data_IF_144607584928
#
_entry.id   IF_144607584928
#
_cell.length_a   1.000
_cell.length_b   1.000
_cell.length_c   1.000
_cell.angle_alpha   90.00
_cell.angle_beta   90.00
_cell.angle_gamma   90.00
#
_symmetry.space_group_name_H-M   'P 1'
#
loop_
_entity.id
_entity.type
_entity.pdbx_description
1 polymer ?
#
# COMPACT_ATOMS: atom_id res chain seq x y z
N UNK A 1 54.37 43.55 30.96
CA UNK A 1 53.43 42.07 31.95
C UNK A 1 52.02 41.83 31.66
N UNK A 2 51.32 43.33 31.75
CA UNK A 2 50.13 43.61 32.01
C UNK A 2 49.42 43.02 30.14
N UNK A 3 49.84 43.51 29.16
CA UNK A 3 49.64 43.29 27.90
C UNK A 3 49.55 41.71 27.92
N UNK A 4 50.67 40.85 28.55
CA UNK A 4 50.76 39.82 27.92
C UNK A 4 49.87 38.79 28.46
N UNK A 5 49.46 39.22 29.88
CA UNK A 5 48.00 38.59 30.76
C UNK A 5 47.44 38.95 29.97
N UNK A 6 46.72 40.03 29.37
CA UNK A 6 45.77 40.16 28.99
C UNK A 6 45.16 39.13 27.31
N UNK A 7 46.01 39.35 26.13
CA UNK A 7 46.37 38.26 25.73
C UNK A 7 46.36 36.51 25.55
N UNK A 8 46.95 36.70 27.43
CA UNK A 8 46.84 35.04 27.55
C UNK A 8 45.07 34.76 27.58
N UNK A 9 44.56 36.00 28.51
CA UNK A 9 43.30 35.49 28.87
C UNK A 9 42.04 35.63 27.74
N UNK A 10 42.15 36.47 26.70
CA UNK A 10 41.41 36.39 25.53
C UNK A 10 41.66 35.39 24.97
N UNK A 11 42.96 34.42 24.73
CA UNK A 11 42.87 33.05 23.59
C UNK A 11 42.40 32.19 24.98
N UNK A 12 42.05 31.87 25.78
CA UNK A 12 41.56 30.79 27.18
C UNK A 12 40.00 30.81 26.73
N UNK A 13 39.55 32.45 26.81
CA UNK A 13 37.79 32.60 26.44
C UNK A 13 37.73 32.26 25.01
N UNK A 14 38.32 32.51 24.08
CA UNK A 14 38.07 31.82 22.81
C UNK A 14 38.29 30.52 22.34
N UNK A 15 39.07 29.68 23.11
CA UNK A 15 38.84 28.60 23.14
C UNK A 15 37.83 27.90 23.86
N UNK A 16 37.57 28.29 25.07
CA UNK A 16 36.33 27.75 26.13
C UNK A 16 35.39 28.35 25.51
N UNK A 17 35.01 28.93 24.48
CA UNK A 17 33.92 29.88 23.63
C UNK A 17 33.32 28.63 22.36
N UNK A 18 34.70 28.17 21.70
CA UNK A 18 34.69 27.51 20.55
C UNK A 18 34.56 25.87 21.88
N UNK A 19 35.41 25.28 22.63
CA UNK A 19 35.10 23.80 22.97
C UNK A 19 33.26 24.24 23.58
N UNK A 20 33.08 24.77 23.96
CA UNK A 20 31.49 25.00 24.39
C UNK A 20 30.82 25.07 22.89
N UNK A 21 30.66 25.48 21.87
CA UNK A 21 30.20 25.25 20.41
C UNK A 21 30.17 23.95 20.13
N UNK A 22 31.32 23.22 19.99
CA UNK A 22 31.61 22.48 19.70
C UNK A 22 30.48 20.83 20.82
N UNK A 23 30.65 21.13 22.17
CA UNK A 23 29.69 20.37 22.66
C UNK A 23 28.54 20.73 22.87
N UNK A 24 28.21 21.93 22.85
CA UNK A 24 26.42 21.97 22.27
C UNK A 24 26.38 21.20 20.73
N UNK A 25 27.32 21.56 19.63
CA UNK A 25 26.85 20.59 18.29
C UNK A 25 26.90 19.40 18.83
N UNK A 26 28.10 18.99 19.92
CA UNK A 26 28.03 17.53 20.10
C UNK A 26 26.62 16.83 20.91
N UNK A 27 26.10 17.53 21.63
CA UNK A 27 24.94 17.21 22.52
C UNK A 27 24.08 17.63 21.93
N UNK A 28 23.47 18.40 20.79
CA UNK A 28 22.56 18.79 20.09
C UNK A 28 22.31 17.90 18.49
N UNK A 29 23.20 17.16 18.43
CA UNK A 29 23.10 16.41 17.22
C UNK A 29 22.63 15.27 17.65
N UNK A 30 22.50 14.52 19.33
CA UNK A 30 22.32 13.23 19.57
C UNK A 30 20.59 12.49 19.79
N UNK A 31 19.91 13.49 18.37
CA UNK A 31 18.75 12.99 17.92
C UNK A 31 18.62 12.02 16.75
N UNK A 32 19.94 12.08 15.95
CA UNK A 32 20.23 11.21 14.71
C UNK A 32 20.89 9.81 14.84
N UNK A 33 21.48 9.39 15.88
CA UNK A 33 22.01 8.25 15.75
C UNK A 33 21.57 7.85 17.18
N UNK A 34 20.14 7.27 17.22
CA UNK A 34 19.81 6.68 18.36
C UNK A 34 18.61 5.92 17.81
N UNK A 35 18.99 5.56 16.54
CA UNK A 35 17.82 4.49 15.49
C UNK A 35 18.74 4.01 14.33
N UNK A 36 19.74 3.39 14.97
CA UNK A 36 19.99 2.25 14.00
C UNK A 36 21.65 1.26 14.80
N UNK A 37 20.69 1.54 16.33
CA UNK A 37 22.42 0.31 16.92
C UNK A 37 21.20 -0.41 17.80
N UNK A 38 20.48 -1.20 17.00
CA UNK A 38 19.47 -2.60 17.64
C UNK A 38 19.33 -3.91 16.57
N UNK A 39 20.86 -3.93 15.70
CA UNK A 39 21.24 -5.05 15.20
C UNK A 39 22.27 -5.60 16.01
N UNK A 40 21.94 -7.14 16.68
CA UNK A 40 22.97 -7.60 17.60
C UNK A 40 23.47 -7.23 18.75
N UNK A 41 22.61 -6.96 20.00
CA UNK A 41 23.22 -7.81 20.62
C UNK A 41 22.43 -8.99 21.18
N UNK A 42 23.01 -10.57 21.13
CA UNK A 42 22.29 -11.55 21.76
C UNK A 42 23.07 -11.43 23.36
N UNK A 43 21.58 -10.93 23.75
CA UNK A 43 22.18 -11.26 25.30
C UNK A 43 20.83 -12.82 25.31
N UNK A 44 21.75 -13.78 24.98
CA UNK A 44 21.63 -14.92 25.93
C UNK A 44 21.13 -14.59 27.15
N UNK A 45 19.93 -13.96 27.76
CA UNK A 45 19.54 -14.96 29.25
C UNK A 45 19.35 -16.34 29.01
N UNK A 46 20.61 -16.72 29.64
CA UNK A 46 20.41 -18.49 30.02
C UNK A 46 19.49 -18.22 30.61
N UNK A 47 18.48 -18.63 30.96
CA UNK A 47 17.20 -19.25 31.48
C UNK A 47 18.22 -20.76 30.99
N UNK A 48 18.83 -21.67 32.05
CA UNK A 48 18.73 -22.66 33.05
C UNK A 48 17.36 -23.23 32.44
N UNK A 49 17.30 -23.95 31.33
CA UNK A 49 16.28 -24.28 30.83
C UNK A 49 15.88 -26.25 32.31
N UNK A 50 15.36 -25.17 33.22
CA UNK A 50 14.85 -26.71 34.04
C UNK A 50 14.15 -27.62 33.33
N UNK A 51 15.29 -28.98 33.33
CA UNK A 51 14.21 -29.65 32.24
C UNK A 51 12.98 -29.84 32.54
N UNK A 52 11.80 -30.12 31.42
CA UNK A 52 10.32 -30.20 32.06
C UNK A 52 9.91 -30.72 32.79
N UNK A 53 9.25 -30.52 34.07
CA UNK A 53 9.28 -31.39 34.91
C UNK A 53 8.34 -32.62 34.20
N UNK A 54 8.51 -33.66 35.09
CA UNK A 54 8.20 -34.96 33.78
C UNK A 54 6.72 -34.77 34.42
N UNK A 55 6.20 -35.49 33.15
CA UNK A 55 4.45 -35.59 33.11
C UNK A 55 3.81 -36.10 34.07
N UNK A 56 3.10 -35.18 34.36
CA UNK A 56 2.11 -35.65 35.58
C UNK A 56 1.62 -37.11 35.27
N UNK A 57 2.01 -38.23 36.59
CA UNK A 57 1.74 -39.45 36.05
C UNK A 57 0.45 -39.84 35.36
N UNK A 58 0.01 -40.00 34.19
CA UNK A 58 -0.80 -40.68 33.19
C UNK A 58 -2.23 -40.95 34.55
N UNK A 59 -3.05 -40.63 34.30
CA UNK A 59 -4.19 -41.03 35.29
C UNK A 59 -4.23 -42.73 34.88
N UNK A 60 -4.38 -43.37 35.61
CA UNK A 60 -4.89 -44.78 35.71
C UNK A 60 -6.04 -44.90 34.89
N UNK A 61 -5.78 -44.95 33.65
CA UNK A 61 -7.41 -45.57 33.00
C UNK A 61 -7.21 -46.92 33.81
N UNK A 62 -7.82 -46.55 34.90
CA UNK A 62 -8.80 -47.68 35.37
C UNK A 62 -10.01 -48.05 34.46
N UNK A 63 -9.65 -49.42 34.00
CA UNK A 63 -10.92 -50.18 32.92
C UNK A 63 -12.08 -49.51 33.11
N UNK A 64 -12.82 -49.00 32.59
CA UNK A 64 -14.16 -49.13 32.95
C UNK A 64 -14.81 -50.67 33.52
N UNK A 65 -15.60 -50.83 34.48
CA UNK A 65 -15.88 -52.21 34.93
C UNK A 65 -16.82 -52.58 33.77
N UNK A 66 -16.64 -54.04 33.04
CA UNK A 66 -17.58 -54.06 32.31
C UNK A 66 -18.62 -54.70 33.52
N UNK A 67 -20.24 -54.19 32.62
CA UNK A 67 -21.28 -54.36 32.93
C UNK A 67 -21.93 -54.74 34.39
N UNK A 68 -23.09 -53.52 34.18
CA UNK A 68 -24.39 -54.46 35.12
C UNK A 68 -25.63 -53.44 34.20
N UNK A 69 -26.25 -54.59 33.63
CA UNK A 69 -27.52 -54.29 33.00
C UNK A 69 -28.94 -54.45 33.31
N UNK A 70 -29.24 -52.89 33.34
CA UNK A 70 -30.25 -52.54 33.79
C UNK A 70 -31.37 -52.00 32.36
N UNK A 71 -32.07 -52.41 32.16
CA UNK A 71 -33.09 -52.37 30.52
C UNK A 71 -34.54 -51.04 30.81
N UNK A 72 -34.64 -50.00 30.30
CA UNK A 72 -35.69 -50.12 29.62
C UNK A 72 -35.55 -49.23 28.42
N UNK A 73 -35.79 -48.89 27.15
CA UNK A 73 -37.20 -48.35 26.73
C UNK A 73 -37.03 -48.76 24.74
N UNK A 74 -37.89 -49.51 24.46
CA UNK A 74 -37.68 -49.29 22.83
C UNK A 74 -38.03 -48.00 22.12
N UNK A 75 -36.82 -47.74 20.90
CA UNK A 75 -37.30 -46.87 20.48
C UNK A 75 -36.79 -47.24 19.12
N UNK A 76 -37.72 -47.34 17.74
CA UNK A 76 -37.78 -47.50 16.68
C UNK A 76 -36.24 -47.62 15.93
N UNK A 77 -36.21 -48.17 15.09
CA UNK A 77 -35.04 -48.45 14.17
C UNK A 77 -34.80 -47.20 13.26
N UNK A 78 -33.72 -46.30 13.04
CA UNK A 78 -32.98 -44.92 12.03
C UNK A 78 -33.83 -45.78 10.61
N UNK A 79 -33.86 -44.81 9.98
CA UNK A 79 -34.26 -45.50 8.45
C UNK A 79 -33.07 -45.31 7.95
N UNK A 80 -33.04 -46.29 7.32
CA UNK A 80 -31.86 -46.75 5.82
C UNK A 80 -31.67 -45.41 5.53
N UNK A 81 -29.91 -45.38 5.33
CA UNK A 81 -30.23 -44.24 4.13
C UNK A 81 -29.96 -44.89 3.12
N UNK A 82 -31.15 -43.89 2.46
CA UNK A 82 -31.10 -44.36 0.86
C UNK A 82 -29.84 -43.79 0.24
N UNK A 83 -29.66 -44.59 -0.67
CA UNK A 83 -28.20 -44.78 -1.62
C UNK A 83 -28.75 -43.38 -2.86
N UNK A 84 -27.96 -42.34 -2.75
CA UNK A 84 -28.04 -41.25 -3.48
C UNK A 84 -28.42 -41.50 -5.00
N UNK A 85 -29.15 -41.06 -5.96
CA UNK A 85 -28.92 -41.15 -7.16
C UNK A 85 -28.10 -39.88 -8.07
N UNK A 86 -27.56 -40.17 -8.85
CA UNK A 86 -26.40 -39.03 -9.73
C UNK A 86 -27.29 -37.82 -9.99
N UNK A 87 -26.18 -36.95 -10.34
CA UNK A 87 -26.39 -35.37 -10.87
C UNK A 87 -27.25 -35.44 -12.12
N UNK A 88 -28.09 -34.46 -11.93
CA UNK A 88 -28.27 -33.36 -13.06
C UNK A 88 -28.24 -31.85 -12.88
N UNK A 89 -27.61 -31.11 -13.30
CA UNK A 89 -27.73 -29.76 -13.97
C UNK A 89 -28.62 -29.83 -14.91
N UNK A 90 -29.53 -28.55 -15.05
CA UNK A 90 -29.22 -27.56 -15.32
C UNK A 90 -30.82 -26.43 -14.44
N UNK A 91 -30.75 -25.33 -14.25
CA UNK A 91 -31.49 -24.04 -15.10
C UNK A 91 -31.81 -22.83 -14.40
N UNK A 92 -30.70 -22.09 -14.92
CA UNK A 92 -31.14 -20.40 -14.25
C UNK A 92 -32.42 -19.91 -14.29
N UNK A 93 -32.87 -19.58 -12.69
CA UNK A 93 -34.08 -18.72 -12.58
C UNK A 93 -33.62 -17.42 -12.97
N UNK A 94 -34.17 -17.14 -14.34
CA UNK A 94 -34.24 -15.52 -14.79
C UNK A 94 -35.31 -14.76 -13.73
N UNK A 95 -34.61 -13.63 -12.78
CA UNK A 95 -36.04 -13.14 -12.35
C UNK A 95 -36.37 -11.91 -13.13
N UNK A 96 -37.92 -11.68 -12.79
CA UNK A 96 -38.30 -10.64 -13.37
C UNK A 96 -37.76 -9.27 -13.87
N UNK A 97 -37.46 -8.86 -14.88
CA UNK A 97 -37.20 -7.43 -14.87
C UNK A 97 -38.24 -7.09 -14.96
N UNK A 98 -38.42 -5.60 -13.82
CA UNK A 98 -39.21 -4.73 -14.08
C UNK A 98 -39.67 -4.50 -15.15
N UNK A 99 -40.93 -4.30 -16.17
CA UNK A 99 -40.79 -3.54 -17.22
C UNK A 99 -41.31 -1.79 -17.07
N UNK A 100 -40.69 -0.83 -16.65
CA UNK A 100 -40.43 0.73 -16.43
C UNK A 100 -41.03 0.94 -18.08
N UNK A 101 -41.49 1.13 -18.52
CA UNK A 101 -42.20 2.31 -19.58
C UNK A 101 -41.31 3.53 -19.63
N UNK A 102 -40.77 3.59 -20.54
CA UNK A 102 -39.77 5.38 -20.60
C UNK A 102 -41.05 5.74 -21.28
N UNK A 103 -41.95 7.12 -20.98
CA UNK A 103 -42.73 7.47 -21.46
C UNK A 103 -41.75 8.05 -22.69
N UNK A 104 -41.91 8.17 -23.85
CA UNK A 104 -41.62 8.63 -25.00
C UNK A 104 -41.85 10.35 -25.10
N UNK A 105 -40.67 11.24 -25.11
CA UNK A 105 -41.46 11.99 -24.99
C UNK A 105 -40.45 12.28 -26.68
N UNK A 106 -41.41 13.13 -26.88
CA UNK A 106 -41.47 13.34 -28.75
C UNK A 106 -40.26 14.29 -29.09
N UNK A 107 -38.89 13.88 -29.42
CA UNK A 107 -38.21 15.08 -30.06
C UNK A 107 -38.06 15.23 -31.55
N UNK A 108 -38.72 16.69 -32.19
CA UNK A 108 -39.13 17.15 -32.90
C UNK A 108 -37.44 16.92 -33.92
N UNK A 109 -37.62 16.30 -35.29
CA UNK A 109 -36.25 16.20 -36.16
C UNK A 109 -36.07 17.57 -36.43
N UNK A 110 -34.64 18.39 -36.38
CA UNK A 110 -34.44 19.36 -37.36
C UNK A 110 -33.63 18.77 -38.78
N UNK A 111 -34.32 19.33 -39.91
CA UNK A 111 -33.70 18.80 -41.05
C UNK A 111 -32.80 19.74 -41.34
N UNK A 112 -31.67 19.51 -41.12
CA UNK A 112 -30.58 20.40 -41.65
C UNK A 112 -30.21 19.52 -43.13
N UNK A 113 -30.23 20.63 -44.30
CA UNK A 113 -29.57 19.81 -45.80
C UNK A 113 -28.35 20.07 -45.71
N UNK A 114 -27.50 18.69 -45.93
CA UNK A 114 -26.50 18.80 -46.10
C UNK A 114 -26.01 19.16 -47.66
N UNK A 115 -25.65 20.01 -48.30
CA UNK A 115 -25.76 20.38 -49.83
C UNK A 115 -24.19 19.86 -49.91
N UNK A 116 -24.81 19.20 -51.55
CA UNK A 116 -23.20 18.29 -52.03
C UNK A 116 -22.46 19.05 -53.19
N UNK A 117 -21.18 18.89 -52.69
CA UNK A 117 -19.95 19.41 -53.68
C UNK A 117 -19.61 18.14 -53.94
N UNK A 118 -19.90 17.53 -55.41
CA UNK A 118 -19.27 17.03 -56.58
C UNK A 118 -17.70 17.29 -56.79
N UNK A 119 -16.93 16.34 -56.65
CA UNK A 119 -16.55 15.27 -57.90
C UNK A 119 -15.40 16.15 -58.80
N UNK A 120 -13.94 14.99 -58.49
CA UNK A 120 -13.35 14.82 -59.57
C UNK A 120 -12.07 14.21 -59.12
N UNK A 121 -11.78 12.95 -59.27
CA UNK A 121 -10.23 12.41 -59.57
C UNK A 121 -9.50 12.71 -60.53
N UNK A 122 -8.44 12.54 -61.59
CA UNK A 122 -7.80 11.05 -61.29
C UNK A 122 -6.34 11.15 -60.83
N UNK A 123 -5.68 9.64 -60.74
CA UNK A 123 -4.50 9.68 -60.97
C UNK A 123 -3.26 10.04 -61.08
N UNK A 124 -2.20 9.29 -60.52
CA UNK A 124 -0.92 8.61 -60.98
C UNK A 124 0.03 9.42 -61.52
N UNK A 125 0.92 9.82 -61.35
CA UNK A 125 2.75 9.81 -61.91
C UNK A 125 3.66 10.16 -60.93
N UNK A 126 4.48 9.03 -60.41
CA UNK A 126 5.79 9.45 -59.99
C UNK A 126 7.01 9.66 -60.54
N UNK A 127 7.60 10.58 -60.27
CA UNK A 127 9.13 10.87 -60.90
C UNK A 127 9.69 12.41 -60.24
N UNK A 128 11.00 12.23 -59.82
CA UNK A 128 12.07 13.08 -60.05
C UNK A 128 12.02 14.36 -59.26
N UNK A 129 12.94 14.40 -58.64
CA UNK A 129 14.22 15.78 -58.81
C UNK A 129 14.15 16.54 -57.14
N UNK A 130 15.40 16.71 -56.75
CA UNK A 130 15.99 17.36 -55.43
C UNK A 130 16.06 18.58 -55.67
N UNK A 131 15.91 19.50 -54.30
CA UNK A 131 16.82 20.48 -53.75
C UNK A 131 15.65 21.79 -54.25
N UNK A 132 15.20 22.51 -53.14
CA UNK A 132 16.10 24.35 -52.63
C UNK A 132 15.02 24.22 -51.42
N UNK A 133 15.75 24.86 -50.60
CA UNK A 133 15.49 25.19 -49.37
C UNK A 133 14.66 26.69 -49.73
N UNK A 134 13.81 26.48 -48.37
CA UNK A 134 12.68 27.78 -47.98
C UNK A 134 11.90 27.82 -46.93
N UNK A 135 12.47 28.38 -45.65
CA UNK A 135 11.30 28.76 -44.39
C UNK A 135 10.31 28.88 -44.63
N UNK A 136 9.61 28.21 -43.89
CA UNK A 136 7.92 28.98 -43.14
C UNK A 136 7.44 28.10 -42.41
N UNK A 137 6.86 28.76 -41.29
CA UNK A 137 5.99 28.75 -39.97
C UNK A 137 4.86 27.71 -39.95
N UNK A 138 4.72 26.68 -38.37
CA UNK A 138 3.48 26.06 -38.52
C UNK A 138 3.12 24.98 -38.21
N UNK A 139 3.68 25.07 -36.70
CA UNK A 139 2.94 24.70 -35.24
C UNK A 139 1.63 23.60 -35.65
N UNK A 140 2.43 22.46 -34.75
CA UNK A 140 1.21 21.37 -34.67
C UNK A 140 1.49 20.10 -34.15
N UNK A 141 2.38 20.27 -33.05
CA UNK A 141 2.96 19.26 -32.20
C UNK A 141 2.03 18.09 -31.89
N UNK A 142 2.18 16.58 -32.47
CA UNK A 142 1.83 15.22 -32.44
C UNK A 142 3.01 14.98 -31.94
N UNK A 143 3.47 14.98 -30.76
CA UNK A 143 4.70 14.53 -29.48
C UNK A 143 4.04 13.33 -28.56
N UNK A 144 4.16 12.27 -28.67
CA UNK A 144 3.86 11.16 -27.59
C UNK A 144 4.96 11.67 -26.53
N UNK A 145 4.68 11.73 -25.17
CA UNK A 145 5.38 11.96 -24.12
C UNK A 145 5.22 11.05 -23.41
N UNK A 146 6.15 9.86 -23.50
CA UNK A 146 6.91 8.96 -23.02
C UNK A 146 7.74 9.65 -21.83
N UNK A 147 7.13 9.71 -20.54
CA UNK A 147 7.84 10.13 -19.79
C UNK A 147 8.34 9.04 -18.76
N UNK A 148 9.46 8.61 -19.15
CA UNK A 148 10.46 7.97 -17.72
C UNK A 148 10.74 8.65 -16.79
N UNK A 149 10.01 8.59 -15.97
CA UNK A 149 10.34 9.08 -14.68
C UNK A 149 10.90 8.66 -13.31
N UNK A 150 12.08 8.34 -13.43
CA UNK A 150 12.53 7.56 -12.77
C UNK A 150 12.74 8.78 -10.92
N UNK A 151 11.23 8.29 -10.43
CA UNK A 151 10.71 9.44 -9.55
C UNK A 151 11.11 7.83 -8.40
N UNK A 152 12.34 8.01 -8.19
CA UNK A 152 12.84 7.67 -6.43
C UNK A 152 12.42 8.60 -5.52
N UNK A 153 11.07 8.81 -5.54
CA UNK A 153 10.27 9.56 -4.36
C UNK A 153 10.76 8.46 -3.03
N UNK A 154 11.36 8.88 -1.99
CA UNK A 154 11.25 8.04 -0.79
C UNK A 154 9.98 8.49 0.18
N UNK A 155 9.05 7.40 0.08
CA UNK A 155 8.06 7.49 0.75
C UNK A 155 8.34 6.69 2.17
N UNK A 156 9.35 7.64 3.27
CA UNK A 156 9.71 7.48 4.71
C UNK A 156 8.29 8.03 5.38
N UNK A 157 7.41 7.35 4.67
CA UNK A 157 6.35 7.60 5.88
C UNK A 157 6.29 6.87 7.22
N UNK A 158 7.24 6.72 8.43
CA UNK A 158 7.78 6.44 9.34
C UNK A 158 6.12 6.27 10.50
N UNK A 159 5.40 6.07 10.40
CA UNK A 159 4.40 5.67 11.37
C UNK A 159 4.85 4.31 11.76
N UNK A 160 4.89 4.59 12.69
CA UNK A 160 5.76 3.50 13.41
C UNK A 160 4.31 2.83 14.36
N UNK A 161 3.40 2.00 13.47
CA UNK A 161 2.92 0.29 13.22
C UNK A 161 3.59 -0.11 13.20
N UNK A 162 3.15 -1.16 14.35
CA UNK A 162 4.94 -2.17 15.20
C UNK A 162 4.95 -3.24 13.70
N UNK A 163 4.51 -3.07 12.44
CA UNK A 163 4.75 -4.00 11.08
C UNK A 163 5.65 -3.44 10.37
N UNK A 164 6.67 -4.52 9.84
CA UNK A 164 7.55 -4.20 9.26
C UNK A 164 7.58 -4.64 7.47
N UNK A 165 7.63 -3.55 6.84
CA UNK A 165 7.42 -3.55 5.68
C UNK A 165 8.75 -4.18 4.88
N UNK A 166 8.35 -5.29 3.79
CA UNK A 166 9.78 -5.92 3.32
C UNK A 166 9.62 -5.31 1.93
N UNK A 167 8.61 -4.51 1.25
CA UNK A 167 8.53 -3.81 -0.10
C UNK A 167 7.48 -2.74 -0.11
N UNK A 168 8.34 -1.53 -0.11
CA UNK A 168 7.40 0.03 -0.46
C UNK A 168 7.47 0.77 -2.18
N UNK A 169 6.65 0.27 -2.63
CA UNK A 169 6.19 1.40 -4.11
C UNK A 169 5.84 2.14 -3.41
N UNK A 170 6.65 3.42 -3.89
CA UNK A 170 6.35 4.83 -3.99
C UNK A 170 4.58 5.27 -4.33
N UNK A 171 4.01 6.19 -3.92
CA UNK A 171 2.59 6.45 -4.54
C UNK A 171 3.38 7.60 -5.99
N UNK A 172 2.04 7.25 -6.71
CA UNK A 172 2.38 8.07 -8.07
C UNK A 172 1.51 9.24 -7.83
N UNK A 173 2.69 10.67 -8.11
CA UNK A 173 2.32 11.40 -7.79
C UNK A 173 0.94 11.94 -8.81
N UNK A 174 -0.46 12.90 -8.35
CA UNK A 174 -1.08 13.15 -9.10
C UNK A 174 -0.84 14.18 -10.19
N UNK A 175 -1.24 14.18 -11.50
CA UNK A 175 0.18 15.26 -12.52
C UNK A 175 -0.89 16.39 -12.27
N UNK A 176 -1.71 16.90 -11.69
CA UNK A 176 -3.04 17.90 -11.60
C UNK A 176 -2.13 18.75 -9.92
N UNK A 177 -1.91 17.85 -9.19
CA UNK A 177 -1.25 18.25 -7.85
C UNK A 177 0.25 18.56 -8.23
N UNK A 178 0.88 17.85 -9.12
CA UNK A 178 2.32 18.33 -8.91
C UNK A 178 2.61 19.36 -9.76
N UNK A 179 2.05 20.06 -10.84
CA UNK A 179 1.77 21.19 -11.92
C UNK A 179 1.19 22.35 -10.75
N UNK A 180 0.48 22.52 -9.89
CA UNK A 180 0.14 23.24 -8.55
C UNK A 180 0.99 23.30 -7.54
N UNK A 181 2.06 22.66 -7.48
CA UNK A 181 2.72 22.38 -6.46
C UNK A 181 1.89 22.28 -5.19
N UNK A 182 1.20 21.35 -5.10
CA UNK A 182 -0.10 20.96 -4.07
C UNK A 182 0.56 20.04 -3.33
N UNK A 183 1.22 19.96 -1.86
CA UNK A 183 1.86 19.10 -0.85
C UNK A 183 0.54 18.88 -0.25
N UNK A 184 1.10 17.49 0.49
CA UNK A 184 -0.32 16.80 1.48
C UNK A 184 0.33 15.67 1.81
N UNK A 185 -0.56 15.03 2.32
CA UNK A 185 -0.35 14.06 3.23
C UNK A 185 -1.61 12.92 3.26
N UNK A 186 -1.91 11.42 3.02
CA UNK A 186 -2.80 10.91 3.36
C UNK A 186 -2.61 9.60 4.41
N UNK A 187 -3.43 9.34 5.37
CA UNK A 187 -3.66 7.61 6.27
C UNK A 187 -4.35 7.07 6.03
N UNK A 188 -3.80 5.89 6.03
CA UNK A 188 -4.37 4.99 4.95
C UNK A 188 -4.10 3.61 6.28
N UNK A 189 -5.62 3.13 6.42
CA UNK A 189 -5.95 1.93 7.13
C UNK A 189 -5.57 0.66 6.40
N UNK A 190 -5.38 -0.31 6.69
CA UNK A 190 -5.62 -1.27 5.63
C UNK A 190 -4.90 -2.97 6.93
N UNK A 191 -5.33 -4.08 6.42
CA UNK A 191 -5.08 -5.30 6.91
C UNK A 191 -4.00 -6.18 5.92
N UNK A 192 -3.44 -6.25 6.63
CA UNK A 192 -2.19 -6.89 6.30
C UNK A 192 -2.04 -8.90 6.59
N UNK A 193 -1.90 -9.31 4.88
CA UNK A 193 -2.94 -10.85 5.55
C UNK A 193 -1.55 -11.49 6.08
N UNK A 194 -1.75 -13.32 5.91
CA UNK A 194 -0.74 -14.04 6.95
C UNK A 194 0.37 -14.10 5.35
N UNK A 195 0.20 -13.55 4.70
CA UNK A 195 1.04 -14.29 3.43
C UNK A 195 1.58 -12.51 3.01
N UNK A 196 1.30 -11.23 3.84
CA UNK A 196 2.03 -10.52 4.11
C UNK A 196 2.01 -9.43 2.54
N UNK A 197 0.77 -9.55 1.78
CA UNK A 197 0.04 -9.06 1.03
C UNK A 197 -1.23 -8.03 2.05
N UNK A 198 -1.52 -7.06 1.25
CA UNK A 198 -2.65 -5.80 2.13
C UNK A 198 -3.92 -6.51 0.82
N UNK A 199 -4.74 -5.59 2.27
CA UNK A 199 -6.55 -6.30 1.67
C UNK A 199 -6.88 -4.97 2.65
N UNK A 200 -8.25 -4.64 1.83
CA UNK A 200 -9.11 -3.61 2.75
C UNK A 200 -8.52 -2.48 2.79
N UNK A 201 -7.96 -1.77 2.30
CA UNK A 201 -7.14 -0.34 2.74
C UNK A 201 -8.39 0.82 2.12
N UNK A 202 -8.71 1.28 3.24
CA UNK A 202 -9.05 2.65 3.25
C UNK A 202 -8.83 4.14 3.77
N UNK A 203 -8.52 4.62 3.32
CA UNK A 203 -8.21 5.96 3.60
C UNK A 203 -9.20 6.93 5.00
N UNK A 204 -8.53 7.05 6.41
CA UNK A 204 -8.99 7.81 7.30
C UNK A 204 -8.95 8.61 7.40
N UNK A 205 -7.86 9.34 7.17
CA UNK A 205 -7.89 10.83 6.89
C UNK A 205 -7.14 11.30 5.81
N UNK A 206 -7.58 12.31 4.94
CA UNK A 206 -6.52 13.18 3.84
C UNK A 206 -6.23 14.52 3.56
N UNK A 207 -4.86 15.16 3.55
CA UNK A 207 -5.03 16.61 3.71
C UNK A 207 -4.40 16.66 1.97
N UNK A 208 -4.51 17.62 1.69
CA UNK A 208 -5.97 17.99 0.64
C UNK A 208 -6.90 16.63 0.87
N UNK A 209 -7.68 16.55 1.03
CA UNK A 209 -8.90 15.66 0.40
C UNK A 209 -9.14 15.31 -1.02
N UNK A 210 -9.39 13.75 -1.26
CA UNK A 210 -9.82 13.77 -2.54
C UNK A 210 -8.44 13.53 -3.41
N UNK A 211 -7.34 14.57 -3.56
CA UNK A 211 -6.35 14.87 -4.16
C UNK A 211 -5.46 13.30 -4.34
N UNK A 212 -4.75 12.73 -3.55
CA UNK A 212 -4.23 11.92 -2.87
C UNK A 212 -4.49 10.52 -2.73
N UNK A 213 -5.62 10.24 -2.48
CA UNK A 213 -6.40 9.48 -1.77
C UNK A 213 -6.22 8.00 -2.77
N UNK A 214 -6.67 8.03 -4.17
CA UNK A 214 -6.64 7.00 -5.52
C UNK A 214 -4.95 6.95 -5.29
N UNK A 215 -3.98 7.68 -5.42
CA UNK A 215 -2.70 7.54 -5.81
C UNK A 215 -2.29 6.79 -4.30
N UNK A 216 -2.11 7.03 -3.04
CA UNK A 216 -2.49 6.29 -2.16
C UNK A 216 -2.64 4.75 -1.58
N UNK A 217 -4.03 4.56 -2.01
CA UNK A 217 -4.50 3.30 -2.35
C UNK A 217 -4.22 2.60 -3.25
N UNK A 218 -3.63 2.61 -4.48
CA UNK A 218 -2.94 2.15 -5.54
C UNK A 218 -1.37 1.81 -5.31
N UNK A 219 -0.60 3.01 -4.41
CA UNK A 219 0.69 2.33 -3.48
C UNK A 219 0.40 1.21 -2.74
N UNK A 220 -0.44 1.22 -1.55
CA UNK A 220 -0.27 0.97 -0.40
C UNK A 220 -0.92 -0.54 -1.03
N UNK A 221 -1.51 -0.75 -1.95
CA UNK A 221 -2.15 -1.97 -2.88
C UNK A 221 -0.97 -3.18 -2.81
N UNK A 222 0.49 -2.46 -3.33
CA UNK A 222 1.48 -3.21 -3.80
C UNK A 222 2.70 -3.07 -2.64
N UNK A 223 2.42 -2.86 -1.94
CA UNK A 223 3.45 -3.00 -0.82
C UNK A 223 3.57 -4.50 -0.28
N UNK A 224 4.11 -5.00 0.29
CA UNK A 224 4.49 -6.23 1.33
C UNK A 224 5.35 -6.20 2.39
N UNK A 225 4.44 -6.98 3.34
CA UNK A 225 4.62 -6.88 4.83
C UNK A 225 5.24 -8.19 5.30
N UNK A 226 5.83 -8.09 6.41
CA UNK A 226 6.25 -8.96 6.86
C UNK A 226 4.41 -9.49 7.92
N UNK A 227 4.35 -10.84 7.54
CA UNK A 227 3.51 -11.40 8.63
C UNK A 227 3.62 -11.48 9.73
N UNK A 228 2.69 -11.69 11.17
CA UNK A 228 3.19 -11.98 12.05
C UNK A 228 2.13 -13.44 12.56
N UNK A 229 3.45 -13.68 13.68
CA UNK A 229 3.49 -14.70 14.16
C UNK A 229 2.56 -14.40 15.54
N UNK A 230 1.73 -15.47 15.55
CA UNK A 230 1.49 -15.35 17.46
C UNK A 230 1.40 -16.70 18.33
N UNK A 231 2.11 -17.10 18.42
CA UNK A 231 1.64 -18.38 19.20
C UNK A 231 2.01 -19.66 18.29
N UNK A 232 3.08 -19.32 17.21
CA UNK A 232 3.62 -20.19 16.10
C UNK A 232 2.42 -20.15 14.84
N UNK A 233 1.30 -19.37 14.94
CA UNK A 233 -0.04 -19.24 13.74
C UNK A 233 0.23 -17.95 13.54
N UNK A 234 0.26 -17.77 12.25
CA UNK A 234 -0.23 -16.72 11.62
C UNK A 234 -0.82 -16.49 11.82
N UNK A 235 -1.47 -14.97 11.69
CA UNK A 235 -2.87 -14.18 12.28
C UNK A 235 -2.60 -13.23 11.43
N UNK A 236 -3.38 -12.44 10.73
CA UNK A 236 -3.98 -11.12 9.62
C UNK A 236 -3.68 -10.21 10.86
N UNK A 237 -3.17 -9.06 10.55
CA UNK A 237 -3.03 -8.13 11.41
C UNK A 237 -3.39 -6.68 10.68
N UNK A 238 -3.92 -5.48 11.46
CA UNK A 238 -4.45 -4.36 11.03
C UNK A 238 -3.53 -3.21 11.48
N UNK A 239 -3.18 -2.13 10.09
CA UNK A 239 -2.28 -1.72 10.08
C UNK A 239 -2.97 0.06 9.88
N UNK A 240 -2.14 0.89 10.35
CA UNK A 240 -2.57 2.23 9.85
C UNK A 240 -1.07 2.81 8.95
N UNK A 241 -0.88 3.63 8.05
CA UNK A 241 0.03 3.92 7.78
C UNK A 241 -0.07 5.50 7.18
N UNK A 242 0.70 6.53 7.11
CA UNK A 242 0.67 7.85 6.67
C UNK A 242 2.03 7.69 5.52
N UNK A 243 1.66 8.20 4.37
CA UNK A 243 1.75 8.50 2.96
C UNK A 243 2.26 10.23 2.93
N UNK A 244 3.11 10.52 3.08
CA UNK A 244 3.63 12.35 2.46
C UNK A 244 3.76 12.52 1.14
N UNK A 245 3.20 13.35 0.43
CA UNK A 245 3.32 13.61 -0.91
C UNK A 245 3.66 15.04 -1.21
N UNK A 246 5.37 14.84 -1.47
CA UNK A 246 6.01 16.22 -1.35
C UNK A 246 6.76 16.12 -2.46
N UNK A 247 6.88 17.42 -3.11
CA UNK A 247 7.83 17.79 -4.34
C UNK A 247 9.28 18.03 -4.02
N UNK A 248 9.90 17.12 -4.88
CA UNK A 248 11.44 17.64 -4.49
C UNK A 248 11.79 18.45 -5.36
N UNK A 249 12.32 19.98 -4.56
CA UNK A 249 12.98 21.09 -5.31
C UNK A 249 13.87 21.14 -5.98
#
# INVERSE_FOLDING_TARGET
MKSSVAALLTGIIVSLGLFWLMQAMLMSNRQVVKKTEHLNMMEFVRLKREPPPPPPPKPKIEKPPEKKVEQVQDKPPPPQRQKAPPKKQPVIQKTPVVKQEIPAMDVPKLDIPVQAVKSSGPAVNASGTAGTAGTASGTGETGNAQGDVDGKGAASGGDSTGVIPLERVPPKYPRGAANRHIEGWVKVEFTITTDGDVEDAVVIEAQPADIFDNAALQAISRWKFKGKMVNGVRVTQRAVQTLQFKLTK
#
